data_IF_120207233705
#
_entry.id   IF_120207233705
#
_cell.length_a   1.000
_cell.length_b   1.000
_cell.length_c   1.000
_cell.angle_alpha   90.00
_cell.angle_beta   90.00
_cell.angle_gamma   90.00
#
_symmetry.space_group_name_H-M   'P 1'
#
loop_
_entity.id
_entity.type
_entity.pdbx_description
1 polymer ?
#
# COMPACT_ATOMS: atom_id res chain seq x y z
N UNK A 1 -6.67 -14.77 4.19
CA UNK A 1 -7.06 -13.48 3.57
C UNK A 1 -7.12 -13.63 2.11
N UNK A 2 -7.82 -13.39 1.77
CA UNK A 2 -8.45 -13.26 -0.18
C UNK A 2 -8.84 -12.39 -0.06
N UNK A 3 -8.04 -11.75 -1.79
CA UNK A 3 -8.99 -10.84 -2.50
C UNK A 3 -8.06 -10.40 -3.88
N UNK A 4 -8.54 -9.42 -4.42
CA UNK A 4 -7.75 -9.03 -5.34
C UNK A 4 -6.00 -8.64 -5.30
N UNK A 5 -5.18 -9.18 -6.59
CA UNK A 5 -3.53 -8.85 -6.06
C UNK A 5 -3.22 -7.51 -6.15
N UNK A 6 -2.45 -6.97 -4.89
CA UNK A 6 -2.45 -5.08 -5.55
C UNK A 6 -0.96 -5.78 -6.69
N UNK A 7 -1.10 -4.29 -7.73
CA UNK A 7 0.02 -3.72 -8.04
C UNK A 7 0.67 -2.54 -8.34
N UNK A 8 1.23 -1.92 -8.66
CA UNK A 8 1.66 -0.85 -8.59
C UNK A 8 1.08 0.50 -9.53
N UNK A 9 -0.30 0.00 -9.87
CA UNK A 9 -1.13 1.10 -10.83
C UNK A 9 -2.51 1.30 -9.93
N UNK A 10 -2.38 0.30 -8.36
CA UNK A 10 -3.15 0.52 -6.93
C UNK A 10 -3.16 1.94 -6.63
N UNK A 11 -4.55 2.13 -6.13
CA UNK A 11 -4.81 3.19 -5.47
C UNK A 11 -4.67 3.18 -4.32
N UNK A 12 -4.04 3.61 -3.24
CA UNK A 12 -4.21 4.04 -1.81
C UNK A 12 -3.80 4.95 -1.20
N UNK A 13 -5.41 5.32 -0.35
CA UNK A 13 -5.77 6.11 0.23
C UNK A 13 -5.15 6.56 1.60
N UNK A 14 -4.66 7.65 1.97
CA UNK A 14 -4.92 7.84 3.84
C UNK A 14 -6.09 8.55 4.26
N UNK A 15 -6.49 7.83 5.31
CA UNK A 15 -7.39 8.33 6.20
C UNK A 15 -7.67 9.77 5.53
N UNK A 16 -6.64 10.60 5.56
CA UNK A 16 -6.42 12.40 5.71
C UNK A 16 -6.37 12.78 4.65
N UNK A 17 -6.43 11.63 3.70
CA UNK A 17 -7.03 12.13 1.97
C UNK A 17 -5.63 12.30 1.40
N UNK A 18 -4.37 12.15 1.70
CA UNK A 18 -3.24 11.27 0.95
C UNK A 18 -3.18 10.37 0.39
N UNK A 19 -2.76 10.63 -0.76
CA UNK A 19 -2.56 9.72 -1.79
C UNK A 19 -1.43 9.24 -1.89
N UNK A 20 -1.28 7.54 -1.76
CA UNK A 20 0.21 6.88 -1.56
C UNK A 20 0.23 5.74 -2.96
N UNK A 21 1.72 6.21 -3.10
CA UNK A 21 2.06 5.17 -4.57
C UNK A 21 3.35 3.93 -4.13
N UNK A 22 2.98 3.12 -4.71
CA UNK A 22 4.32 2.34 -5.05
C UNK A 22 5.28 2.31 -5.83
N UNK A 23 6.90 2.35 -5.31
CA UNK A 23 8.02 1.85 -5.65
C UNK A 23 8.24 0.71 -6.00
N UNK A 24 8.04 0.19 -6.91
CA UNK A 24 8.50 -1.60 -6.96
C UNK A 24 9.77 -1.75 -6.96
N UNK A 25 9.98 -2.85 -5.79
CA UNK A 25 10.98 -3.99 -5.85
C UNK A 25 11.52 -4.91 -6.59
N UNK A 26 10.50 -4.79 -7.63
CA UNK A 26 10.06 -5.94 -8.22
C UNK A 26 10.02 -5.26 -9.65
N UNK A 27 10.60 -5.81 -10.71
CA UNK A 27 9.48 -5.06 -12.46
C UNK A 27 9.30 -6.97 -13.02
N UNK A 28 9.77 -7.90 -12.43
CA UNK A 28 9.44 -9.38 -13.11
C UNK A 28 8.21 -10.08 -13.25
N UNK A 29 7.27 -10.33 -12.03
CA UNK A 29 6.11 -10.45 -12.05
C UNK A 29 5.16 -9.03 -12.28
N UNK A 30 4.33 -9.91 -13.41
CA UNK A 30 3.30 -8.30 -13.54
C UNK A 30 1.74 -9.03 -13.29
N UNK A 31 1.39 -8.12 -13.09
CA UNK A 31 -0.54 -8.69 -12.68
C UNK A 31 -1.10 -7.32 -13.66
N UNK A 32 -2.03 -7.55 -14.44
CA UNK A 32 -2.64 -6.39 -15.31
C UNK A 32 -1.79 -5.71 -15.91
N UNK A 33 -0.18 -5.84 -16.44
CA UNK A 33 0.32 -4.71 -17.08
C UNK A 33 1.50 -4.04 -15.95
N UNK A 34 1.12 -3.88 -14.95
CA UNK A 34 1.61 -3.19 -13.83
C UNK A 34 1.99 -4.62 -13.02
N UNK A 35 3.82 -4.41 -12.25
CA UNK A 35 4.45 -4.90 -11.06
C UNK A 35 3.20 -5.59 -9.66
N UNK A 36 3.40 -6.88 -9.92
CA UNK A 36 2.85 -7.44 -8.63
C UNK A 36 3.32 -6.60 -7.27
N UNK A 37 2.13 -6.29 -6.56
CA UNK A 37 2.61 -5.14 -5.44
C UNK A 37 3.18 -6.11 -3.91
N UNK A 38 4.14 -6.07 -3.62
CA UNK A 38 4.81 -6.64 -2.05
C UNK A 38 4.96 -6.01 -0.97
N UNK A 39 5.19 -6.37 0.06
CA UNK A 39 5.78 -5.43 1.44
C UNK A 39 7.63 -5.72 0.98
N UNK A 40 7.72 -5.93 -0.32
CA UNK A 40 9.28 -5.03 -0.23
C UNK A 40 9.02 -3.60 -1.07
N UNK A 41 7.88 -3.75 -1.74
CA UNK A 41 8.18 -1.90 -2.21
C UNK A 41 7.69 -0.83 -1.32
N UNK A 42 8.15 0.20 -1.72
CA UNK A 42 8.54 1.42 -1.13
C UNK A 42 7.00 2.11 -1.10
N UNK A 43 5.89 2.41 -0.58
CA UNK A 43 5.23 3.75 -0.73
C UNK A 43 5.28 4.13 0.14
N UNK A 44 4.97 5.55 -1.00
CA UNK A 44 5.58 7.08 -0.88
C UNK A 44 3.76 7.92 -0.86
N UNK A 45 3.24 8.75 0.39
CA UNK A 45 2.26 9.08 0.68
C UNK A 45 2.72 10.58 0.27
N UNK A 46 1.51 11.31 -0.76
CA UNK A 46 1.56 12.86 -1.53
C UNK A 46 0.15 13.43 -1.03
N UNK A 47 0.41 14.59 -0.67
CA UNK A 47 -0.92 15.31 -0.70
C UNK A 47 -1.66 15.17 0.83
N UNK A 48 -0.75 14.92 1.82
CA UNK A 48 -1.49 14.85 3.14
C UNK A 48 -1.76 15.79 3.58
N UNK A 49 -3.01 16.34 3.88
CA UNK A 49 -2.98 17.72 4.46
C UNK A 49 -3.16 17.65 6.20
N UNK A 50 -2.64 16.31 6.43
CA UNK A 50 -2.55 15.98 8.00
C UNK A 50 -2.54 17.12 9.17
N UNK A 51 -3.05 17.32 9.98
CA UNK A 51 -2.48 18.48 11.24
C UNK A 51 -3.00 17.56 12.18
N UNK A 52 -2.11 17.88 13.37
CA UNK A 52 -2.77 17.61 15.11
C UNK A 52 -3.09 19.09 15.92
N UNK A 53 -3.72 19.46 15.67
CA UNK A 53 -3.92 21.10 16.28
C UNK A 53 -3.30 21.96 15.57
N UNK A 54 -2.28 22.48 15.74
CA UNK A 54 -1.64 23.57 14.89
C UNK A 54 -0.50 23.00 13.99
N UNK A 55 0.08 21.96 14.57
CA UNK A 55 1.55 21.04 14.39
C UNK A 55 1.11 19.92 12.98
N UNK A 56 1.56 20.89 11.81
CA UNK A 56 1.65 19.89 10.74
C UNK A 56 2.12 18.40 10.39
N UNK A 57 1.47 17.14 10.38
CA UNK A 57 1.51 15.83 10.42
C UNK A 57 0.92 15.29 9.30
N UNK A 58 1.80 15.59 8.05
CA UNK A 58 1.15 14.83 7.12
C UNK A 58 1.52 13.37 6.88
N UNK A 59 0.90 12.33 6.67
CA UNK A 59 1.16 11.07 6.68
C UNK A 59 2.30 11.25 4.89
N UNK A 60 3.44 10.01 4.69
CA UNK A 60 4.45 10.49 4.14
C UNK A 60 4.64 9.07 3.79
N UNK A 61 4.76 7.88 4.50
CA UNK A 61 4.55 6.25 4.10
C UNK A 61 3.28 5.50 4.42
N UNK A 62 3.00 4.45 4.02
CA UNK A 62 2.18 3.25 4.10
C UNK A 62 3.06 2.16 4.40
N UNK A 63 3.10 1.35 6.04
CA UNK A 63 3.69 0.23 5.96
C UNK A 63 2.08 -0.77 6.26
N UNK A 64 2.56 -2.06 5.28
CA UNK A 64 2.08 -3.28 5.51
C UNK A 64 2.40 -4.02 6.60
N UNK A 65 1.61 -4.36 7.34
CA UNK A 65 1.23 -5.60 8.46
C UNK A 65 0.73 -6.46 8.47
N UNK A 66 0.00 -7.08 7.66
CA UNK A 66 -0.79 -7.95 7.11
C UNK A 66 -0.86 -7.97 5.55
N UNK A 67 0.62 -8.66 5.44
CA UNK A 67 0.65 -9.40 3.57
C UNK A 67 -0.19 -10.83 3.66
N UNK A 68 -0.17 -11.46 2.72
CA UNK A 68 -0.14 -12.95 2.07
C UNK A 68 0.55 -13.56 2.92
N UNK A 69 -0.30 -14.37 3.48
CA UNK A 69 1.16 -15.49 3.94
C UNK A 69 1.21 -16.47 3.43
N UNK A 70 0.46 -16.81 1.81
CA UNK A 70 0.77 -17.83 1.06
C UNK A 70 1.78 -17.26 -0.46
N UNK A 71 1.27 -16.46 -0.77
CA UNK A 71 1.81 -15.61 -1.27
C UNK A 71 2.99 -15.15 -1.73
N UNK A 72 4.35 -15.15 -2.62
CA UNK A 72 5.54 -14.71 -2.44
C UNK A 72 5.15 -14.25 -3.89
N UNK A 73 5.99 -13.00 -4.26
CA UNK A 73 6.13 -12.52 -5.62
C UNK A 73 7.40 -12.48 -5.33
N UNK A 74 8.77 -13.19 -6.14
CA UNK A 74 9.93 -12.88 -5.91
C UNK A 74 11.24 -13.30 -4.53
N UNK A 75 10.19 -13.70 -3.78
CA UNK A 75 10.28 -14.06 -2.23
C UNK A 75 10.00 -13.59 -1.31
N UNK A 76 9.10 -12.37 -1.82
CA UNK A 76 8.60 -11.56 -1.15
C UNK A 76 6.94 -11.75 -0.44
N UNK A 77 6.51 -11.24 0.62
CA UNK A 77 4.62 -11.50 0.62
C UNK A 77 4.39 -10.43 -0.40
N UNK A 78 3.26 -10.84 -0.99
CA UNK A 78 2.18 -10.33 -1.88
C UNK A 78 0.99 -9.46 -1.02
N UNK A 79 0.84 -8.35 -1.79
CA UNK A 79 -0.19 -7.68 -1.24
C UNK A 79 -1.47 -7.55 -1.95
N UNK A 80 -2.25 -8.15 -1.27
CA UNK A 80 -4.11 -8.48 -1.49
C UNK A 80 -4.91 -6.96 -1.42
N UNK A 81 -6.18 -7.12 -1.87
CA UNK A 81 -6.89 -5.72 -1.54
C UNK A 81 -7.24 -5.84 -0.08
N UNK A 82 -7.51 -6.71 0.67
CA UNK A 82 -8.10 -6.92 2.22
C UNK A 82 -6.49 -7.13 2.66
N UNK A 83 -5.02 -6.74 2.39
CA UNK A 83 -3.72 -6.52 3.23
C UNK A 83 -4.50 -5.21 4.50
N UNK A 84 -3.63 -5.42 5.68
CA UNK A 84 -3.56 -4.64 6.63
C UNK A 84 -2.72 -3.43 6.45
N UNK A 85 -2.74 -2.69 6.55
CA UNK A 85 -1.52 -1.40 6.83
C UNK A 85 -1.63 -0.39 7.81
N UNK A 86 -1.13 0.85 7.63
CA UNK A 86 -1.15 1.96 8.42
C UNK A 86 -0.22 2.79 7.43
N UNK A 87 -0.70 4.32 8.01
CA UNK A 87 -0.37 5.28 7.25
C UNK A 87 0.40 5.66 8.68
N UNK A 88 2.11 6.32 8.14
CA UNK A 88 2.90 6.75 9.07
C UNK A 88 3.28 8.35 8.67
N UNK A 89 3.63 9.13 9.79
CA UNK A 89 3.95 10.47 9.41
C UNK A 89 5.55 10.99 9.40
N UNK A 90 6.44 11.87 9.17
CA UNK A 90 7.87 11.78 9.12
C UNK A 90 8.23 11.59 10.40
N UNK A 91 7.80 11.94 11.29
CA UNK A 91 8.01 11.06 12.44
C UNK A 91 7.63 9.71 13.03
N UNK A 92 7.42 8.90 12.14
CA UNK A 92 6.79 7.87 12.12
C UNK A 92 5.82 7.13 12.97
N UNK A 93 4.85 8.50 13.58
CA UNK A 93 3.46 8.05 14.43
C UNK A 93 2.81 7.44 12.95
N UNK A 94 1.88 6.07 14.12
CA UNK A 94 0.91 5.76 13.44
C UNK A 94 -0.14 6.66 13.03
N UNK A 95 -0.82 7.01 11.95
CA UNK A 95 -1.69 7.73 11.48
C UNK A 95 -2.72 7.20 10.60
N UNK A 96 -3.19 5.66 11.53
CA UNK A 96 -4.38 5.05 11.20
C UNK A 96 -4.49 4.12 9.34
N UNK A 97 -5.15 3.31 9.12
CA UNK A 97 -5.39 2.78 8.43
C UNK A 97 -5.61 2.99 6.84
N UNK A 98 -5.24 2.89 5.57
CA UNK A 98 -5.54 3.47 4.70
C UNK A 98 -6.60 2.71 4.06
N UNK A 99 -6.91 2.79 2.61
CA UNK A 99 -8.05 2.31 1.95
C UNK A 99 -7.32 2.02 0.33
N UNK A 100 -7.27 1.04 0.41
CA UNK A 100 -7.36 0.19 -1.27
C UNK A 100 -9.08 0.78 -2.16
N UNK A 101 -8.78 1.92 -2.56
CA UNK A 101 -9.60 1.92 -4.03
C UNK A 101 -9.96 1.99 -5.18
N UNK A 102 -8.37 1.81 -5.69
CA UNK A 102 -8.81 1.05 -6.81
C UNK A 102 -7.28 0.01 -6.74
N UNK A 103 -8.24 -1.44 -7.42
CA UNK A 103 -7.17 -2.12 -7.62
C UNK A 103 -7.65 -2.96 -9.29
N UNK A 104 -7.01 -3.56 -9.47
CA UNK A 104 -7.33 -4.47 -11.00
C UNK A 104 -7.91 -5.67 -10.29
N UNK A 105 -8.90 -6.47 -11.35
CA UNK A 105 -9.97 -7.23 -10.85
C UNK A 105 -9.52 -8.57 -11.44
N UNK A 106 -8.87 -9.20 -11.86
CA UNK A 106 -8.40 -10.34 -12.84
C UNK A 106 -7.63 -11.02 -12.46
N UNK A 107 -6.30 -11.09 -11.33
CA UNK A 107 -5.70 -11.59 -10.47
C UNK A 107 -6.05 -11.51 -9.20
N UNK A 108 -6.92 -13.22 -8.37
CA UNK A 108 -7.00 -12.29 -7.23
C UNK A 108 -6.17 -13.89 -6.73
N UNK A 109 -5.75 -13.62 -4.63
CA UNK A 109 -5.10 -14.49 -4.19
C UNK A 109 -5.67 -14.99 -2.88
N UNK A 110 -5.18 -15.96 -1.52
CA UNK A 110 -6.12 -16.18 -0.86
C UNK A 110 -4.76 -16.78 0.34
#
# INVERSE_FOLDING_TARGET
MSGNNLNTAATVMCPHGGQASAQPAQSRVVAVGSPAATVADLYTVTGCPFTVGTKPQPCVTVRWTGPSARIRVNGSPALLQNSRALCHSAEQAPQGPPSVTVVQQRVVGA
#
